data_IF_524272148550
#
_entry.id   IF_524272148550
#
_cell.length_a   1.000
_cell.length_b   1.000
_cell.length_c   1.000
_cell.angle_alpha   90.00
_cell.angle_beta   90.00
_cell.angle_gamma   90.00
#
_symmetry.space_group_name_H-M   'P 1'
#
loop_
_entity.id
_entity.type
_entity.pdbx_description
1 polymer ?
#
# COMPACT_ATOMS: atom_id res chain seq x y z
N UNK A 1 9.02 -14.56 -7.49
CA UNK A 1 8.42 -14.29 -5.71
C UNK A 1 8.31 -12.89 -5.00
N UNK A 2 7.67 -12.13 -4.82
CA UNK A 2 7.94 -11.02 -3.71
C UNK A 2 8.88 -11.10 -2.88
N UNK A 3 9.64 -10.36 -2.58
CA UNK A 3 9.95 -10.20 -1.31
C UNK A 3 10.14 -9.04 -0.65
N UNK A 4 11.17 -8.69 0.64
CA UNK A 4 11.45 -7.41 0.82
C UNK A 4 12.62 -7.14 1.82
N UNK A 5 13.18 -6.25 1.91
CA UNK A 5 14.07 -5.88 2.72
C UNK A 5 14.16 -4.63 3.47
N UNK A 6 14.62 -4.73 4.52
CA UNK A 6 14.01 -3.24 5.70
C UNK A 6 15.81 -2.60 5.28
N UNK A 7 15.98 -1.34 4.95
CA UNK A 7 16.84 -0.82 4.59
C UNK A 7 16.78 0.23 5.64
N UNK A 8 15.77 0.75 6.48
CA UNK A 8 15.94 1.65 8.21
C UNK A 8 15.05 1.55 9.52
N UNK A 9 14.21 0.57 9.04
CA UNK A 9 12.60 0.03 9.85
C UNK A 9 12.09 1.24 9.36
N UNK A 10 11.68 2.19 8.92
CA UNK A 10 10.76 3.11 8.61
C UNK A 10 10.18 2.63 7.23
N UNK A 11 11.10 2.23 6.47
CA UNK A 11 11.01 2.22 4.70
C UNK A 11 11.05 0.89 5.07
N UNK A 12 10.54 -0.04 3.70
CA UNK A 12 10.14 -1.36 2.99
C UNK A 12 10.79 -1.44 1.67
N UNK A 13 11.74 -1.76 1.41
CA UNK A 13 12.16 -2.28 -0.23
C UNK A 13 11.70 -3.27 -0.17
N UNK A 14 10.52 -3.17 -0.98
CA UNK A 14 9.87 -4.07 -2.23
C UNK A 14 11.01 -4.45 -3.00
N UNK A 15 10.33 -5.82 -3.52
CA UNK A 15 12.01 -6.64 -3.92
C UNK A 15 10.77 -8.33 -4.74
N UNK A 16 11.10 -7.85 -6.42
CA UNK A 16 10.66 -9.42 -7.18
C UNK A 16 11.22 -9.21 -8.04
N UNK A 17 11.05 -10.51 -9.39
CA UNK A 17 11.55 -10.37 -10.87
C UNK A 17 10.30 -9.45 -11.61
N UNK A 18 10.56 -9.10 -12.60
CA UNK A 18 9.47 -8.23 -13.72
C UNK A 18 7.83 -8.84 -13.61
N UNK A 19 8.21 -9.96 -13.52
CA UNK A 19 6.53 -10.94 -13.85
C UNK A 19 5.77 -10.68 -12.60
N UNK A 20 6.97 -11.16 -10.92
CA UNK A 20 5.81 -10.69 -10.06
C UNK A 20 5.17 -9.39 -10.01
N UNK A 21 6.44 -8.19 -10.38
CA UNK A 21 6.05 -7.11 -10.07
C UNK A 21 5.15 -6.35 -11.30
N UNK A 22 4.66 -7.04 -12.46
CA UNK A 22 3.44 -6.56 -13.81
C UNK A 22 2.25 -7.34 -13.01
N UNK A 23 2.35 -8.45 -12.32
CA UNK A 23 1.28 -9.60 -11.41
C UNK A 23 0.67 -8.38 -10.51
N UNK A 24 1.78 -7.87 -9.31
CA UNK A 24 1.15 -6.90 -8.65
C UNK A 24 0.34 -5.71 -8.75
N UNK A 25 0.96 -5.05 -9.76
CA UNK A 25 0.34 -3.95 -10.69
C UNK A 25 -1.20 -4.43 -11.15
N UNK A 26 -0.99 -5.74 -11.81
CA UNK A 26 -2.40 -6.04 -12.03
C UNK A 26 -3.62 -6.28 -10.44
N UNK A 27 -3.21 -6.43 -9.82
CA UNK A 27 -4.20 -6.66 -8.63
C UNK A 27 -4.69 -5.53 -8.11
N UNK A 28 -3.29 -4.68 -8.01
CA UNK A 28 -3.69 -2.80 -7.56
C UNK A 28 -4.85 -2.31 -8.50
N UNK A 29 -4.33 -2.42 -9.99
CA UNK A 29 -5.36 -1.72 -10.99
C UNK A 29 -6.74 -2.49 -10.99
N UNK A 30 -6.96 -3.40 -10.06
CA UNK A 30 -8.39 -3.92 -10.09
C UNK A 30 -9.27 -3.14 -8.91
N UNK A 31 -8.69 -3.20 -7.99
CA UNK A 31 -8.95 -2.19 -7.02
C UNK A 31 -9.06 -0.22 -7.39
N UNK A 32 -8.30 -0.09 -8.68
CA UNK A 32 -8.86 1.52 -9.15
C UNK A 32 -9.50 1.50 -9.78
N UNK A 33 -9.56 0.27 -10.45
CA UNK A 33 -10.71 0.02 -11.10
C UNK A 33 -11.89 0.10 -10.56
N UNK A 34 -12.56 -0.64 -9.27
CA UNK A 34 -13.13 -0.54 -8.38
C UNK A 34 -13.89 0.57 -7.91
N UNK A 35 -12.71 1.74 -7.70
CA UNK A 35 -13.30 2.83 -7.55
C UNK A 35 -13.40 3.50 -8.43
N UNK A 36 -12.94 3.70 -9.64
CA UNK A 36 -13.46 4.02 -10.80
C UNK A 36 -14.53 3.92 -11.14
N UNK A 37 -15.12 2.84 -11.18
CA UNK A 37 -16.26 2.39 -11.01
C UNK A 37 -17.40 3.10 -10.67
N UNK A 38 -17.12 3.91 -9.29
CA UNK A 38 -17.77 4.41 -8.43
C UNK A 38 -17.52 5.98 -8.51
N UNK A 39 -17.21 6.23 -9.89
CA UNK A 39 -16.77 8.18 -9.78
C UNK A 39 -16.15 8.26 -9.08
N UNK A 40 -14.89 8.25 -8.50
CA UNK A 40 -14.15 8.16 -6.94
C UNK A 40 -12.90 8.60 -7.21
N UNK A 41 -12.52 8.66 -8.28
CA UNK A 41 -10.97 9.02 -8.76
C UNK A 41 -10.02 10.10 -7.98
N UNK A 42 -10.65 11.18 -7.51
CA UNK A 42 -10.24 12.14 -6.24
C UNK A 42 -10.36 11.50 -5.35
N UNK A 43 -10.68 10.60 -4.59
CA UNK A 43 -10.54 10.08 -3.11
C UNK A 43 -9.11 9.57 -2.76
N UNK A 44 -8.55 9.73 -1.61
CA UNK A 44 -7.67 9.34 -0.86
C UNK A 44 -7.12 7.76 -1.29
N UNK A 45 -8.27 6.57 -1.62
CA UNK A 45 -8.06 5.71 -1.46
C UNK A 45 -7.46 5.55 -2.86
N UNK A 46 -8.29 6.23 -3.67
CA UNK A 46 -8.12 5.73 -5.35
C UNK A 46 -6.48 6.44 -5.61
N UNK A 47 -5.87 7.46 -4.89
CA UNK A 47 -4.28 8.16 -4.49
C UNK A 47 -3.93 7.54 -4.52
N UNK A 48 -3.62 6.87 -3.23
CA UNK A 48 -3.00 5.76 -2.74
C UNK A 48 -2.76 4.73 -3.10
N UNK A 49 -3.59 3.86 -4.25
CA UNK A 49 -3.66 2.80 -5.20
C UNK A 49 -2.98 3.02 -6.21
N UNK A 50 -3.09 4.37 -6.46
CA UNK A 50 -2.77 4.64 -8.40
C UNK A 50 -1.03 5.11 -7.61
N UNK A 51 -0.49 5.99 -6.70
CA UNK A 51 0.63 5.70 -6.33
C UNK A 51 1.51 4.92 -6.12
N UNK A 52 1.23 3.79 -5.38
CA UNK A 52 1.53 2.25 -5.31
C UNK A 52 1.64 1.72 -6.30
N UNK A 53 0.76 1.27 -7.58
CA UNK A 53 0.75 1.19 -8.91
C UNK A 53 1.76 1.82 -9.62
N UNK A 54 1.91 2.61 -9.72
CA UNK A 54 2.98 3.50 -10.19
C UNK A 54 4.43 3.29 -9.83
N UNK A 55 4.90 3.19 -8.50
CA UNK A 55 6.11 2.70 -7.94
C UNK A 55 6.42 1.45 -8.62
N UNK A 56 5.02 0.57 -8.39
CA UNK A 56 5.16 -1.18 -8.37
C UNK A 56 5.95 -0.85 -10.27
N UNK A 57 5.21 -0.13 -11.05
CA UNK A 57 5.49 -0.37 -12.56
C UNK A 57 7.00 0.55 -12.79
N UNK A 58 7.46 1.78 -12.29
CA UNK A 58 8.51 2.03 -12.62
C UNK A 58 9.18 1.26 -11.82
N UNK A 59 9.38 0.34 -11.47
CA UNK A 59 10.60 -0.73 -11.10
C UNK A 59 10.18 -2.04 -11.91
N UNK A 60 9.73 -2.10 -12.62
CA UNK A 60 9.85 -3.50 -13.43
C UNK A 60 9.87 -3.24 -15.14
N UNK A 61 9.10 -1.85 -15.27
CA UNK A 61 9.50 -1.41 -16.33
C UNK A 61 10.45 -0.23 -16.77
N UNK A 62 10.92 0.69 -15.83
CA UNK A 62 12.15 1.53 -15.78
C UNK A 62 13.35 1.51 -14.81
N UNK A 63 13.12 0.24 -14.03
CA UNK A 63 13.97 0.21 -12.53
C UNK A 63 15.08 -0.67 -13.62
N UNK A 64 16.44 -0.38 -13.40
CA UNK A 64 17.13 -1.04 -13.49
C UNK A 64 17.95 -2.18 -12.45
N UNK A 65 17.24 -4.07 -12.75
CA UNK A 65 17.68 -5.00 -11.58
C UNK A 65 18.69 -4.89 -11.23
N UNK A 66 18.63 -4.76 -9.93
CA UNK A 66 19.60 -4.52 -8.89
C UNK A 66 20.35 -6.17 -8.83
N UNK A 67 21.55 -6.31 -9.45
CA UNK A 67 22.22 -7.67 -9.08
C UNK A 67 22.55 -8.28 -7.19
N UNK A 68 21.38 -9.13 -6.82
CA UNK A 68 21.36 -8.93 -5.15
C UNK A 68 21.92 -10.55 -4.82
N UNK A 69 21.60 -11.38 -6.03
CA UNK A 69 22.73 -12.91 -5.08
C UNK A 69 22.57 -13.60 -6.53
N UNK A 70 23.74 -14.14 -6.11
CA UNK A 70 24.38 -15.59 -6.67
C UNK A 70 23.97 -16.54 -6.31
N UNK A 71 22.76 -17.30 -6.88
CA UNK A 71 22.15 -18.71 -6.64
C UNK A 71 23.28 -19.60 -7.12
N UNK A 72 24.10 -20.63 -6.48
CA UNK A 72 25.10 -20.92 -7.62
C UNK A 72 25.63 -20.64 -9.09
N UNK A 73 25.46 -20.97 -10.06
CA UNK A 73 25.92 -20.18 -11.47
C UNK A 73 24.77 -19.29 -11.87
N UNK A 74 23.43 -19.29 -10.96
CA UNK A 74 22.42 -18.13 -12.04
C UNK A 74 22.37 -16.62 -11.11
N UNK A 75 22.78 -16.03 -11.77
CA UNK A 75 22.59 -14.21 -11.67
C UNK A 75 21.53 -14.00 -11.63
N UNK A 76 20.79 -13.81 -10.09
CA UNK A 76 19.42 -13.36 -9.99
C UNK A 76 19.22 -12.05 -9.74
N UNK A 77 18.64 -11.04 -11.01
CA UNK A 77 18.23 -9.30 -11.45
C UNK A 77 16.89 -9.88 -10.28
N UNK A 78 16.72 -8.26 -9.22
CA UNK A 78 15.59 -8.14 -8.56
C UNK A 78 15.19 -6.78 -9.05
N UNK A 79 14.27 -6.40 -9.55
CA UNK A 79 13.76 -4.98 -9.58
C UNK A 79 12.94 -4.70 -8.13
N UNK A 80 13.08 -3.38 -7.73
CA UNK A 80 12.66 -2.96 -6.56
C UNK A 80 12.16 -1.65 -6.52
N UNK A 81 11.12 -1.32 -5.02
CA UNK A 81 10.57 0.00 -5.30
C UNK A 81 10.63 0.05 -3.58
N UNK A 82 10.90 1.42 -2.94
CA UNK A 82 10.72 1.82 -1.70
C UNK A 82 9.16 1.82 -1.02
N UNK A 83 8.51 1.75 -0.15
CA UNK A 83 7.86 1.53 0.76
C UNK A 83 7.52 2.21 2.10
N UNK A 84 7.00 3.10 2.21
CA UNK A 84 7.22 3.65 3.94
C UNK A 84 6.46 2.22 4.42
N UNK A 85 6.77 1.45 5.86
CA UNK A 85 6.01 1.11 6.66
C UNK A 85 4.53 1.27 7.11
N UNK A 86 3.98 2.55 6.78
CA UNK A 86 2.87 2.98 6.77
C UNK A 86 1.65 2.63 5.93
N UNK A 87 2.44 3.16 4.77
CA UNK A 87 1.88 2.80 3.33
C UNK A 87 1.67 1.70 2.86
N UNK A 88 2.49 0.79 3.28
CA UNK A 88 2.40 -1.17 3.20
C UNK A 88 1.19 -1.39 3.77
N UNK A 89 1.32 -0.72 5.25
CA UNK A 89 0.02 -1.24 6.10
C UNK A 89 -0.94 -0.90 5.38
N UNK A 90 -1.38 0.25 5.56
CA UNK A 90 -2.48 0.72 4.77
C UNK A 90 -2.96 0.21 3.72
N UNK A 91 -2.32 0.08 2.81
CA UNK A 91 -2.41 -0.76 1.63
C UNK A 91 -2.65 -2.10 1.77
N UNK A 92 -2.18 -2.76 2.61
CA UNK A 92 -2.51 -4.19 3.03
C UNK A 92 -4.14 -4.62 3.11
N UNK A 93 -4.44 -3.66 4.42
CA UNK A 93 -5.28 -3.67 5.11
C UNK A 93 -6.58 -3.50 4.29
N UNK A 94 -6.92 -2.24 3.14
CA UNK A 94 -7.27 -1.64 2.95
C UNK A 94 -7.93 -2.95 1.09
N UNK A 95 -6.57 -3.66 0.67
CA UNK A 95 -6.24 -4.94 -0.23
C UNK A 95 -7.66 -5.62 0.12
N UNK A 96 -7.29 -6.30 1.46
CA UNK A 96 -7.74 -6.92 2.29
C UNK A 96 -9.40 -7.19 2.31
N UNK A 97 -9.88 -5.83 2.89
CA UNK A 97 -10.90 -5.40 2.81
C UNK A 97 -11.65 -5.13 1.55
N UNK A 98 -11.22 -4.90 0.71
CA UNK A 98 -11.98 -4.82 -0.89
C UNK A 98 -11.77 -5.93 -1.67
N UNK A 99 -11.09 -6.89 -0.98
CA UNK A 99 -10.94 -8.46 -1.97
C UNK A 99 -12.25 -9.19 -2.10
N UNK A 100 -13.15 -9.01 -1.23
CA UNK A 100 -14.38 -9.37 -1.31
C UNK A 100 -15.60 -8.50 -2.33
N UNK A 101 -15.33 -7.14 -2.94
CA UNK A 101 -16.49 -6.53 -3.92
C UNK A 101 -14.91 -6.75 -4.89
N UNK A 102 -14.27 -7.77 -5.24
CA UNK A 102 -13.44 -7.80 -6.38
C UNK A 102 -13.08 -9.55 -6.87
N UNK A 103 -13.13 -9.54 -7.88
CA UNK A 103 -12.59 -10.55 -8.99
C UNK A 103 -11.31 -10.66 -8.51
N UNK A 104 -11.19 -11.96 -7.27
CA UNK A 104 -9.95 -12.43 -7.12
C UNK A 104 -9.62 -13.21 -7.57
N UNK A 105 -8.12 -13.51 -8.16
CA UNK A 105 -8.17 -14.87 -8.55
C UNK A 105 -6.54 -15.42 -7.47
N UNK A 106 -6.39 -16.67 -7.76
CA UNK A 106 -5.10 -17.02 -7.02
C UNK A 106 -4.09 -16.38 -6.80
N UNK A 107 -3.81 -15.86 -7.67
CA UNK A 107 -2.44 -15.10 -7.69
C UNK A 107 -2.67 -13.43 -7.59
N UNK A 108 -3.40 -12.94 -7.44
CA UNK A 108 -4.04 -11.64 -6.37
C UNK A 108 -4.00 -12.35 -5.27
N UNK A 109 -4.72 -13.09 -4.79
CA UNK A 109 -4.61 -13.51 -2.98
C UNK A 109 -2.57 -13.88 -2.74
N UNK A 110 -2.32 -14.56 -3.39
CA UNK A 110 -0.57 -14.53 -3.11
C UNK A 110 -0.02 -13.31 -3.19
N UNK A 111 -0.03 -12.36 -4.36
CA UNK A 111 0.24 -11.12 -4.29
C UNK A 111 -0.09 -10.21 -2.71
N UNK A 112 -1.82 -10.20 -2.51
CA UNK A 112 -2.28 -9.45 -0.95
C UNK A 112 -1.43 -10.51 0.44
N UNK A 113 -1.09 -11.55 0.26
CA UNK A 113 -0.69 -12.20 1.07
C UNK A 113 1.11 -12.54 1.51
N UNK A 114 1.54 -11.78 0.45
CA UNK A 114 2.99 -11.63 -0.14
C UNK A 114 3.10 -10.22 0.95
N UNK A 115 2.16 -9.19 0.14
CA UNK A 115 2.45 -7.97 1.13
C UNK A 115 2.29 -7.72 2.19
N UNK A 116 1.05 -8.64 2.89
CA UNK A 116 0.78 -8.67 4.39
C UNK A 116 2.19 -9.28 5.23
N UNK A 117 2.54 -9.89 4.67
CA UNK A 117 3.77 -10.90 5.35
C UNK A 117 5.13 -9.88 5.51
N UNK A 118 5.08 -8.92 4.12
CA UNK A 118 5.88 -7.56 4.44
C UNK A 118 5.63 -6.86 5.20
N UNK A 119 4.47 -6.53 5.31
CA UNK A 119 3.90 -5.04 6.34
C UNK A 119 4.13 -6.13 7.66
N UNK A 120 3.82 -7.00 7.98
CA UNK A 120 3.95 -8.44 9.16
C UNK A 120 5.48 -8.17 10.03
N UNK A 121 6.28 -7.60 8.68
CA UNK A 121 7.78 -8.24 9.00
C UNK A 121 8.38 -6.84 9.47
N UNK A 122 7.26 -6.01 8.79
CA UNK A 122 8.38 -4.45 8.94
C UNK A 122 8.14 -3.94 10.37
N UNK A 123 6.65 -4.14 10.85
CA UNK A 123 6.15 -4.05 12.01
C UNK A 123 7.23 -4.60 13.74
N UNK A 124 7.45 -3.57 14.15
CA UNK A 124 7.89 -3.83 15.85
C UNK A 124 6.67 -3.78 16.87
N UNK A 125 6.79 -3.85 17.74
CA UNK A 125 6.02 -4.07 19.09
C UNK A 125 4.82 -2.87 18.74
N UNK A 126 5.42 -1.59 19.15
CA UNK A 126 4.19 -0.71 18.73
C UNK A 126 3.61 -0.66 17.80
N UNK A 127 3.93 -0.92 16.75
CA UNK A 127 3.15 -0.98 15.55
C UNK A 127 2.25 -2.00 15.20
N UNK A 128 2.08 -3.09 15.91
CA UNK A 128 1.39 -4.08 15.87
C UNK A 128 -0.25 -4.13 16.67
N UNK A 129 -0.18 -3.00 17.03
CA UNK A 129 -1.17 -2.30 18.32
C UNK A 129 -2.22 -1.53 17.59
N UNK A 130 -1.46 -0.74 16.65
CA UNK A 130 -1.33 0.22 15.63
C UNK A 130 -2.32 -0.16 13.74
N UNK A 131 -1.44 -1.97 13.75
CA UNK A 131 -2.36 -2.56 12.59
C UNK A 131 -3.42 -3.24 12.81
N UNK A 132 -4.01 -3.48 14.16
CA UNK A 132 -5.46 -4.53 14.82
C UNK A 132 -6.09 -3.46 14.55
N UNK A 133 -6.09 -1.88 14.96
CA UNK A 133 -6.78 -0.70 14.91
C UNK A 133 -6.57 0.12 13.80
N UNK A 134 -6.24 0.08 12.90
CA UNK A 134 -6.20 0.27 11.04
C UNK A 134 -6.91 -0.60 10.68
N UNK A 135 -6.98 -2.11 10.44
CA UNK A 135 -7.80 -3.12 10.30
C UNK A 135 -9.00 -2.94 10.86
N UNK A 136 -9.28 -2.88 11.92
CA UNK A 136 -10.50 -2.64 12.72
C UNK A 136 -11.69 -2.05 12.09
N UNK A 137 -11.18 -0.31 12.27
CA UNK A 137 -11.51 0.41 11.85
C UNK A 137 -12.00 0.50 10.62
N UNK A 138 -11.10 0.11 9.29
CA UNK A 138 -11.57 -0.15 8.25
C UNK A 138 -12.60 -1.12 7.90
N UNK A 139 -12.57 -2.50 8.33
CA UNK A 139 -13.59 -3.26 8.39
C UNK A 139 -15.10 -2.54 9.13
N UNK A 140 -14.92 -2.24 10.02
CA UNK A 140 -15.74 -1.57 10.72
C UNK A 140 -16.43 -0.46 10.26
N UNK A 141 -15.80 0.77 9.48
CA UNK A 141 -16.16 1.69 8.33
C UNK A 141 -17.24 1.07 7.18
N UNK A 142 -16.53 -0.23 6.53
CA UNK A 142 -16.83 -0.88 5.36
C UNK A 142 -17.91 -1.08 5.53
N UNK A 143 -18.33 -2.30 6.92
CA UNK A 143 -19.31 -2.70 7.39
C UNK A 143 -20.58 -2.48 7.23
N UNK A 144 -20.64 -0.83 8.13
CA UNK A 144 -21.66 -0.05 8.83
C UNK A 144 -21.90 0.91 7.62
N UNK A 145 -21.02 1.49 6.23
CA UNK A 145 -21.66 2.48 5.73
C UNK A 145 -21.54 2.02 4.16
N UNK A 146 -21.30 0.99 3.68
CA UNK A 146 -20.69 0.19 2.59
C UNK A 146 -19.77 1.11 1.60
N UNK A 147 -19.43 -0.27 0.23
CA UNK A 147 -18.27 0.21 -0.18
C UNK A 147 -18.01 1.64 -0.97
N UNK A 148 -19.20 2.10 -1.16
CA UNK A 148 -19.38 3.62 -1.94
C UNK A 148 -18.90 5.01 -1.01
N UNK A 149 -19.77 4.38 0.04
CA UNK A 149 -19.26 5.17 1.10
C UNK A 149 -18.27 5.50 1.97
N UNK A 150 -17.72 4.33 2.25
CA UNK A 150 -16.27 3.76 2.88
C UNK A 150 -15.53 4.67 2.25
N UNK A 151 -15.93 4.40 0.61
CA UNK A 151 -14.78 4.93 -0.52
C UNK A 151 -14.47 6.67 0.11
N UNK A 152 -15.84 7.44 0.06
CA UNK A 152 -16.20 8.41 -0.22
C UNK A 152 -14.99 9.11 0.79
N UNK A 153 -15.72 8.22 2.15
CA UNK A 153 -15.55 9.37 3.77
C UNK A 153 -14.11 8.87 3.75
N UNK A 154 -13.35 7.70 3.63
CA UNK A 154 -11.82 7.08 3.86
C UNK A 154 -11.08 8.67 3.29
N UNK A 155 -10.36 8.48 4.62
CA UNK A 155 -9.40 9.44 4.34
C UNK A 155 -7.95 8.83 4.75
N UNK A 156 -6.69 9.22 4.29
CA UNK A 156 -5.14 9.04 3.99
C UNK A 156 -4.59 9.60 5.52
N UNK A 157 -5.53 10.74 5.99
CA UNK A 157 -4.92 12.27 6.65
C UNK A 157 -5.55 12.53 7.64
N UNK A 158 -5.59 12.49 8.67
CA UNK A 158 -6.88 13.84 9.68
C UNK A 158 -6.24 15.00 8.93
N UNK A 159 -7.43 15.53 8.36
CA UNK A 159 -7.61 17.00 8.63
C UNK A 159 -7.51 17.50 9.96
N UNK A 160 -6.60 18.33 10.76
CA UNK A 160 -6.78 19.03 11.65
C UNK A 160 -7.82 19.67 11.31
N UNK A 161 -9.26 19.34 12.48
CA UNK A 161 -10.10 19.65 12.76
C UNK A 161 -10.13 19.62 14.16
N UNK A 162 -9.51 20.39 14.85
CA UNK A 162 -10.09 20.51 16.41
C UNK A 162 -11.56 20.15 16.92
N UNK A 163 -12.09 19.05 17.59
CA UNK A 163 -12.58 18.96 19.05
C UNK A 163 -12.43 18.22 19.89
N UNK A 164 -12.70 18.20 21.33
CA UNK A 164 -11.93 17.34 21.69
C UNK A 164 -12.16 16.54 22.81
N UNK A 165 -11.31 15.56 23.13
CA UNK A 165 -11.58 14.76 24.58
C UNK A 165 -11.62 13.13 24.14
N UNK A 166 -10.76 12.73 23.64
CA UNK A 166 -10.18 11.41 23.60
C UNK A 166 -9.12 10.93 22.80
N UNK A 167 -8.19 12.14 22.79
CA UNK A 167 -7.04 12.10 21.83
C UNK A 167 -5.76 11.48 22.42
N UNK A 168 -5.70 10.33 22.49
CA UNK A 168 -4.58 9.42 22.34
C UNK A 168 -3.85 9.18 21.22
N UNK A 169 -3.10 10.40 20.85
CA UNK A 169 -1.77 10.58 19.77
C UNK A 169 -1.94 9.96 18.76
N UNK A 170 -2.84 10.53 17.84
CA UNK A 170 -2.14 9.65 15.74
C UNK A 170 -1.87 10.68 15.55
N UNK A 171 0.11 11.39 16.34
CA UNK A 171 0.76 12.56 15.54
C UNK A 171 1.40 11.76 14.71
N UNK A 172 1.60 10.35 14.51
CA UNK A 172 2.54 10.13 13.56
C UNK A 172 2.30 9.92 11.97
N UNK A 173 0.79 9.86 12.12
CA UNK A 173 0.25 9.76 10.40
C UNK A 173 0.31 10.68 9.49
N UNK A 174 0.04 11.52 10.26
CA UNK A 174 0.13 13.36 9.42
C UNK A 174 1.45 13.99 8.86
N UNK A 175 3.18 13.17 9.29
CA UNK A 175 3.88 13.82 8.68
C UNK A 175 4.58 13.22 7.73
N UNK A 176 4.25 12.20 7.87
CA UNK A 176 5.31 11.26 6.58
C UNK A 176 4.83 11.29 5.18
N UNK A 177 3.60 11.31 4.71
CA UNK A 177 3.16 11.56 3.28
C UNK A 177 3.14 12.98 2.97
N UNK A 178 3.73 13.88 3.34
CA UNK A 178 4.09 15.54 2.41
C UNK A 178 5.55 15.42 1.82
N UNK A 179 6.35 14.22 2.26
CA UNK A 179 7.22 14.77 0.91
C UNK A 179 6.87 13.98 -0.50
N UNK A 180 6.21 13.22 -0.56
CA UNK A 180 6.07 12.03 -1.60
C UNK A 180 4.78 12.70 -2.73
N UNK A 181 4.11 13.73 -2.43
CA UNK A 181 2.84 14.88 -3.15
C UNK A 181 3.58 16.08 -3.33
N UNK A 182 4.87 16.70 -2.80
CA UNK A 182 4.90 17.68 -3.11
C UNK A 182 5.71 18.16 -4.01
N UNK A 183 6.44 16.16 -4.73
CA UNK A 183 7.30 16.46 -6.22
C UNK A 183 5.62 16.05 -7.24
N UNK A 184 4.21 15.82 -6.95
CA UNK A 184 3.63 15.55 -7.82
C UNK A 184 2.75 16.83 -8.18
N UNK A 185 2.92 17.76 -7.47
CA UNK A 185 2.64 19.54 -7.88
C UNK A 185 3.34 20.51 -8.30
N UNK A 186 4.57 19.64 -8.85
CA UNK A 186 5.71 20.93 -9.17
C UNK A 186 5.62 20.94 -11.00
N UNK A 187 4.89 21.67 -11.48
CA UNK A 187 4.96 22.32 -12.91
C UNK A 187 4.09 21.50 -14.27
N UNK A 188 2.61 22.37 -14.16
CA UNK A 188 2.54 22.62 -15.52
C UNK A 188 3.23 23.89 -15.55
#
# INVERSE_FOLDING_TARGET
MLTGNFENKTNVLIMGDALDLAELQKTLYKVTSLVAGYELEDSDLFLLFTHFSQKTEGAWLAGNPQKNSVYGKAEVYYHSFESSTMELLLLTSLLRALSSFLIINDLDEVNIYLLENLSKRAISGNHQQQMELIRERVNKTLESSGIKRFIQDFRCYETEQKEPAEELRFEAVTRYLVPAVAGLFVRI
#
